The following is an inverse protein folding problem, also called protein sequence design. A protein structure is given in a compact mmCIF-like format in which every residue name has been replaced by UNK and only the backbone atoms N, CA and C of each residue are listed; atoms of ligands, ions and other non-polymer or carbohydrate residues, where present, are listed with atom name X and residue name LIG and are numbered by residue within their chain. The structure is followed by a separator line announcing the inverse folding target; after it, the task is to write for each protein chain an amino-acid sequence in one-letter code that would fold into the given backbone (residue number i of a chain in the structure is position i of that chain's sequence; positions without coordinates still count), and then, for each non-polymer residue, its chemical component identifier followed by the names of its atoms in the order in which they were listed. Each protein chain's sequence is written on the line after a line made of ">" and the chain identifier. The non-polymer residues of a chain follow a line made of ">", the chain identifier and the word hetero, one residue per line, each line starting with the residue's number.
data_IF_808743830501
#
_entry.id   IF_808743830501
#
_cell.length_a   1.000
_cell.length_b   1.000
_cell.length_c   1.000
_cell.angle_alpha   90.00
_cell.angle_beta   90.00
_cell.angle_gamma   90.00
#
_symmetry.space_group_name_H-M   'P 1'
#
loop_
_entity.id
_entity.type
_entity.pdbx_description
1 polymer ?
#
# COMPACT_ATOMS: atom_id res chain seq x y z
N UNK A 1 8.87 -2.62 -24.29
CA UNK A 1 9.06 -2.56 -22.84
C UNK A 1 8.37 -1.49 -21.96
N UNK A 2 7.99 -1.45 -20.63
CA UNK A 2 7.70 -1.37 -19.94
C UNK A 2 8.19 -0.84 -18.74
N UNK A 3 9.22 -0.86 -18.90
CA UNK A 3 10.32 -0.39 -17.56
C UNK A 3 10.69 1.10 -17.46
N UNK A 4 10.67 1.90 -16.54
CA UNK A 4 10.56 2.71 -15.68
C UNK A 4 11.64 3.54 -14.88
N UNK A 5 11.62 4.59 -14.67
CA UNK A 5 12.08 5.31 -13.39
C UNK A 5 11.35 5.24 -12.50
N UNK A 6 11.68 4.46 -11.68
CA UNK A 6 10.25 4.23 -10.37
C UNK A 6 9.93 5.95 -9.46
N UNK A 7 9.87 7.06 -10.26
CA UNK A 7 9.67 7.70 -9.64
C UNK A 7 8.53 8.94 -9.33
N UNK A 8 7.44 8.02 -10.04
CA UNK A 8 5.83 8.57 -10.29
C UNK A 8 4.91 8.05 -9.65
N UNK A 9 5.18 7.27 -8.44
CA UNK A 9 4.11 6.59 -7.70
C UNK A 9 3.41 7.50 -7.25
N UNK A 10 1.85 7.66 -7.30
CA UNK A 10 1.11 8.01 -7.01
C UNK A 10 0.12 7.44 -5.51
N UNK A 11 0.15 8.23 -4.48
CA UNK A 11 -0.58 7.55 -2.94
C UNK A 11 -1.47 8.29 -2.58
N UNK A 12 -2.71 7.95 -2.34
CA UNK A 12 -3.54 8.85 -1.46
C UNK A 12 -3.96 7.87 -0.03
N UNK A 13 -3.88 8.53 1.02
CA UNK A 13 -4.69 7.80 2.25
C UNK A 13 -5.60 8.56 2.76
N UNK A 14 -6.63 8.02 3.08
CA UNK A 14 -7.92 8.58 3.36
C UNK A 14 -8.34 9.77 2.53
N UNK A 15 -8.18 9.73 1.19
CA UNK A 15 -8.60 10.47 0.23
C UNK A 15 -7.72 11.54 0.06
N UNK A 16 -6.25 11.99 0.53
CA UNK A 16 -5.25 12.96 0.80
C UNK A 16 -4.44 12.16 -0.08
N UNK A 17 -4.10 12.85 -0.63
CA UNK A 17 -2.40 12.44 -1.64
C UNK A 17 -1.53 13.13 -1.19
N UNK A 18 -0.60 12.11 -0.84
CA UNK A 18 0.46 12.24 0.08
C UNK A 18 1.33 11.99 -0.79
N UNK A 19 1.33 11.60 -2.11
CA UNK A 19 2.86 11.34 -3.07
C UNK A 19 4.04 11.89 -3.38
N UNK A 20 3.54 13.48 -2.72
CA UNK A 20 5.03 14.09 -2.61
C UNK A 20 5.99 13.73 -1.46
N UNK A 21 4.91 13.05 -0.37
CA UNK A 21 5.46 13.04 0.54
C UNK A 21 6.38 11.70 0.70
N UNK A 22 5.97 10.51 0.08
CA UNK A 22 6.36 9.20 -0.05
C UNK A 22 8.01 8.66 -0.72
N UNK A 23 8.11 8.30 0.02
CA UNK A 23 9.85 8.20 -0.68
C UNK A 23 10.17 6.75 -1.22
N UNK A 24 9.39 5.43 -0.45
CA UNK A 24 9.12 4.39 -1.37
C UNK A 24 7.84 4.35 -0.68
N UNK A 25 7.40 2.91 -1.67
CA UNK A 25 6.23 2.68 -1.36
C UNK A 25 6.13 0.97 -1.84
N UNK A 26 5.75 0.18 -1.41
CA UNK A 26 5.51 -1.55 -1.84
C UNK A 26 4.46 -2.52 -1.47
N UNK A 27 3.42 -2.56 -2.05
CA UNK A 27 2.55 -3.66 -2.07
C UNK A 27 2.92 -4.86 -2.53
N UNK A 28 2.93 -6.02 -1.28
CA UNK A 28 2.79 -7.34 -2.07
C UNK A 28 1.54 -7.94 -1.40
N UNK A 29 1.27 -8.77 -2.99
CA UNK A 29 0.04 -9.08 -2.90
C UNK A 29 -0.08 -10.34 -2.88
N UNK A 30 -0.88 -11.31 -1.70
CA UNK A 30 -0.49 -12.98 -1.43
C UNK A 30 -1.66 -13.73 -1.64
N UNK A 31 -2.00 -14.90 -1.15
CA UNK A 31 -2.86 -15.18 -0.98
C UNK A 31 -2.26 -16.92 -0.19
N UNK A 32 -3.14 -17.15 0.88
CA UNK A 32 -2.69 -18.54 1.70
C UNK A 32 -2.91 -19.62 0.51
N UNK A 33 -1.95 -20.72 0.63
CA UNK A 33 -1.81 -21.51 -0.49
C UNK A 33 -2.70 -22.76 0.62
N UNK A 34 -3.45 -23.95 0.17
CA UNK A 34 -4.13 -24.62 1.01
C UNK A 34 -3.95 -25.75 0.22
N UNK A 35 -3.07 -26.63 0.73
CA UNK A 35 -2.50 -28.30 -0.13
C UNK A 35 -3.78 -28.81 0.40
N UNK A 36 -4.33 -29.74 -0.78
CA UNK A 36 -5.37 -30.69 -0.78
C UNK A 36 -4.86 -31.52 -1.55
N UNK A 37 -3.33 -31.97 -1.32
CA UNK A 37 -2.62 -33.58 -1.51
C UNK A 37 -3.43 -34.61 -1.12
N UNK A 38 -4.06 -35.94 -2.15
CA UNK A 38 -4.81 -37.05 -1.84
C UNK A 38 -4.06 -37.79 -1.81
N UNK A 39 -4.15 -39.03 -1.20
CA UNK A 39 -3.89 -40.47 -1.49
C UNK A 39 -3.91 -41.01 -2.92
N UNK A 40 -2.65 -41.20 -3.75
CA UNK A 40 -2.59 -41.29 -5.40
C UNK A 40 -2.28 -40.23 -6.15
N UNK A 41 -2.23 -39.03 -5.19
CA UNK A 41 -1.58 -38.15 -5.80
C UNK A 41 -0.29 -38.35 -6.39
N UNK A 42 0.84 -37.80 -7.24
CA UNK A 42 1.83 -38.11 -7.67
C UNK A 42 2.66 -37.19 -7.23
N UNK A 43 1.78 -35.96 -7.28
CA UNK A 43 2.76 -34.40 -6.55
C UNK A 43 1.39 -33.33 -6.08
N UNK A 44 2.49 -32.63 -5.18
CA UNK A 44 1.56 -31.71 -4.25
C UNK A 44 0.44 -31.10 -5.54
N UNK A 45 -0.71 -31.30 -4.59
CA UNK A 45 -1.80 -29.87 -4.92
C UNK A 45 -2.08 -28.80 -4.62
N UNK A 46 -2.70 -27.53 -4.40
CA UNK A 46 -2.74 -26.00 -3.84
C UNK A 46 -4.03 -25.86 -4.46
N UNK A 47 -4.49 -25.08 -3.56
CA UNK A 47 -6.19 -24.36 -3.79
C UNK A 47 -5.84 -23.16 -2.69
N UNK A 48 -6.50 -21.99 -3.54
CA UNK A 48 -6.50 -20.79 -3.04
C UNK A 48 -7.06 -19.98 -1.79
N UNK A 49 -6.24 -20.02 -0.40
CA UNK A 49 -7.05 -19.61 0.46
C UNK A 49 -7.35 -17.85 0.46
N UNK A 50 -7.23 -17.44 1.65
CA UNK A 50 -7.64 -16.31 1.90
C UNK A 50 -6.81 -15.14 1.56
N UNK A 51 -6.79 -13.97 0.77
CA UNK A 51 -5.63 -12.61 0.81
C UNK A 51 -5.25 -12.39 1.35
N UNK A 52 -3.56 -12.44 1.58
CA UNK A 52 -2.94 -12.06 2.71
C UNK A 52 -1.75 -10.80 2.60
N UNK A 53 -2.57 -9.68 1.44
CA UNK A 53 -1.53 -8.97 1.44
C UNK A 53 -1.44 -7.72 2.22
N UNK A 54 -0.15 -6.85 2.47
CA UNK A 54 0.44 -6.49 2.55
C UNK A 54 0.74 -4.77 2.47
N UNK A 55 1.07 -3.32 2.99
CA UNK A 55 1.16 -2.57 2.27
C UNK A 55 2.19 -1.97 3.22
N UNK A 56 3.46 -1.33 2.11
CA UNK A 56 4.45 -0.85 3.42
C UNK A 56 4.96 0.74 2.57
N UNK A 57 4.98 1.65 3.65
CA UNK A 57 5.30 2.92 2.99
C UNK A 57 6.19 3.81 3.50
N UNK A 58 7.16 4.55 3.00
CA UNK A 58 7.86 5.32 3.67
C UNK A 58 7.83 7.03 3.19
N UNK A 59 7.43 7.87 4.24
CA UNK A 59 7.19 8.92 4.30
C UNK A 59 8.27 9.44 4.72
N UNK A 60 8.08 11.13 4.33
CA UNK A 60 8.90 12.23 4.86
C UNK A 60 7.85 12.50 5.99
N UNK A 61 8.23 12.83 7.25
CA UNK A 61 7.45 13.11 8.15
C UNK A 61 6.80 14.97 7.90
N UNK A 62 5.94 15.26 7.68
CA UNK A 62 5.29 16.50 7.45
C UNK A 62 4.30 17.22 8.67
N UNK A 63 4.97 17.53 9.33
CA UNK A 63 3.51 18.08 10.61
C UNK A 63 2.56 19.15 10.09
N UNK A 64 2.45 19.64 8.89
CA UNK A 64 1.39 20.85 8.43
C UNK A 64 0.46 20.50 8.49
N UNK A 65 -0.79 20.73 8.14
CA UNK A 65 -1.89 20.74 8.03
C UNK A 65 -2.69 19.62 7.24
N UNK A 66 -3.26 18.64 7.05
CA UNK A 66 -3.69 18.11 6.11
C UNK A 66 -2.15 17.38 5.30
N UNK A 67 -1.12 16.74 6.07
CA UNK A 67 0.15 16.28 5.13
C UNK A 67 0.35 14.75 5.85
N UNK A 68 1.15 14.22 6.42
CA UNK A 68 1.74 12.49 6.41
C UNK A 68 0.93 12.74 8.40
N UNK A 69 1.56 13.19 8.93
CA UNK A 69 1.30 13.22 10.47
C UNK A 69 -0.26 13.71 10.89
N UNK A 70 -0.75 14.49 10.23
CA UNK A 70 -2.20 15.06 10.26
C UNK A 70 -2.79 13.77 9.81
N UNK A 71 -2.47 13.23 8.77
CA UNK A 71 -3.33 12.26 8.53
C UNK A 71 -3.63 11.13 9.08
N UNK A 72 -2.27 10.54 9.21
CA UNK A 72 -2.18 9.49 10.34
C UNK A 72 -2.52 9.41 11.35
N UNK A 73 -2.25 10.76 11.65
CA UNK A 73 -3.07 10.73 13.45
C UNK A 73 -4.67 10.74 13.47
N UNK A 74 -5.02 11.57 12.24
CA UNK A 74 -7.07 11.75 12.36
C UNK A 74 -7.06 10.10 11.99
N UNK A 75 -6.61 9.06 11.33
CA UNK A 75 -6.89 8.18 10.66
C UNK A 75 -6.56 6.84 11.66
N UNK A 76 -5.75 7.18 13.06
CA UNK A 76 -5.10 6.28 14.60
C UNK A 76 -6.70 5.69 14.75
N UNK A 77 -6.28 4.31 14.53
CA UNK A 77 -7.35 2.94 15.27
C UNK A 77 -8.21 2.76 14.26
N UNK A 78 -8.62 3.64 12.99
CA UNK A 78 -9.51 2.95 11.71
C UNK A 78 -8.90 2.29 10.72
N UNK A 79 -10.00 1.44 10.11
CA UNK A 79 -9.94 1.45 8.78
C UNK A 79 -9.93 2.61 7.44
N UNK A 80 -9.20 2.55 6.85
CA UNK A 80 -8.73 3.85 5.63
C UNK A 80 -8.94 3.20 4.23
N UNK A 81 -9.32 3.97 3.42
CA UNK A 81 -8.93 3.64 2.07
C UNK A 81 -7.71 4.16 1.22
N UNK A 82 -7.07 3.29 0.92
CA UNK A 82 -5.34 3.55 0.31
C UNK A 82 -5.22 3.21 -1.31
N UNK A 83 -5.31 4.46 -2.17
CA UNK A 83 -4.79 3.91 -3.17
C UNK A 83 -3.88 4.13 -4.16
N UNK A 84 -3.32 3.70 -4.42
CA UNK A 84 -2.14 3.69 -5.67
C UNK A 84 -1.91 3.61 -6.88
N UNK A 85 -1.44 3.99 -7.27
CA UNK A 85 -0.69 4.06 -8.77
C UNK A 85 0.40 3.96 -9.45
N UNK A 86 1.19 3.58 -10.26
CA UNK A 86 2.49 2.97 -10.37
C UNK A 86 3.11 4.59 -11.26
N UNK A 87 2.17 5.32 -12.01
CA UNK A 87 2.47 6.77 -12.23
C UNK A 87 1.64 7.44 -12.27
N UNK A 88 1.53 9.01 -12.34
CA UNK A 88 0.28 9.88 -12.26
C UNK A 88 -0.27 9.87 -13.23
N UNK A 89 -0.05 9.33 -14.61
CA UNK A 89 -0.97 8.98 -16.31
C UNK A 89 -2.29 8.48 -15.74
N UNK A 90 -3.06 8.86 -16.41
CA UNK A 90 -4.22 8.25 -16.65
C UNK A 90 -4.55 6.66 -16.55
N UNK A 91 -5.35 6.14 -15.55
CA UNK A 91 -5.66 4.88 -14.96
C UNK A 91 -5.98 4.09 -16.62
N UNK A 92 -5.29 2.81 -16.78
CA UNK A 92 -5.56 1.74 -17.74
C UNK A 92 -5.04 0.65 -17.66
N UNK A 93 -4.87 -0.42 -18.57
CA UNK A 93 -4.58 -1.63 -18.09
C UNK A 93 -2.82 -1.72 -17.94
N UNK A 94 -2.27 -0.84 -18.24
CA UNK A 94 -1.26 -0.96 -18.34
C UNK A 94 -0.37 0.42 -16.52
N UNK A 95 -1.20 0.77 -17.01
CA UNK A 95 -1.24 1.88 -15.27
C UNK A 95 -2.10 1.66 -14.30
N UNK A 96 -2.36 0.58 -13.97
CA UNK A 96 -3.54 0.11 -12.96
C UNK A 96 -3.86 0.86 -11.84
N UNK A 97 -5.07 1.23 -11.21
CA UNK A 97 -5.19 1.50 -9.78
C UNK A 97 -5.53 0.48 -8.82
N UNK A 98 -4.75 0.73 -7.73
CA UNK A 98 -5.35 -0.20 -6.79
C UNK A 98 -5.61 0.24 -5.66
N UNK A 99 -6.73 -0.43 -5.33
CA UNK A 99 -7.47 0.52 -3.67
C UNK A 99 -7.66 -0.73 -3.19
N UNK A 100 -7.23 -0.54 -1.58
CA UNK A 100 -7.56 -1.61 -0.86
C UNK A 100 -7.74 -0.92 0.50
N UNK A 101 -8.31 -1.36 1.24
CA UNK A 101 -8.60 -0.64 3.17
C UNK A 101 -7.64 -1.43 4.51
N UNK A 102 -6.85 -0.19 4.97
CA UNK A 102 -5.79 -0.65 5.76
C UNK A 102 -6.44 0.14 6.90
N UNK A 103 -6.12 -1.13 7.83
CA UNK A 103 -6.50 -0.61 9.55
C UNK A 103 -4.76 0.39 9.57
N UNK A 104 -5.49 1.69 10.15
CA UNK A 104 -3.70 2.19 10.99
C UNK A 104 -3.69 1.84 11.94
N UNK A 105 -3.07 1.15 12.32
CA UNK A 105 -2.48 0.50 13.52
C UNK A 105 -1.39 0.94 14.29
N UNK A 106 -0.31 1.83 13.52
CA UNK A 106 0.94 2.67 13.77
C UNK A 106 1.10 3.37 12.94
N UNK A 107 2.09 4.33 13.78
CA UNK A 107 2.64 5.24 13.69
C UNK A 107 4.14 5.75 14.05
N UNK A 108 4.80 6.42 13.38
CA UNK A 108 5.79 6.71 13.60
C UNK A 108 5.82 8.23 13.94
N UNK A 109 4.83 8.32 14.94
CA UNK A 109 4.67 10.24 15.15
C UNK A 109 6.09 11.00 15.56
N UNK A 110 7.27 10.80 16.14
CA UNK A 110 8.59 11.15 16.00
C UNK A 110 9.85 10.17 15.99
N UNK A 111 10.97 10.44 14.91
CA UNK A 111 11.80 10.25 14.22
C UNK A 111 12.61 11.02 14.20
N UNK A 112 13.56 11.49 14.53
CA UNK A 112 14.97 12.47 14.43
C UNK A 112 15.99 12.25 15.40
N UNK A 113 17.07 12.15 14.38
CA UNK A 113 18.06 12.61 14.90
C UNK A 113 18.73 13.59 14.70
N UNK A 114 20.07 14.07 14.98
CA UNK A 114 21.32 15.16 14.65
C UNK A 114 21.56 14.94 12.92
N UNK A 115 21.67 15.86 12.16
CA UNK A 115 21.71 16.27 10.58
C UNK A 115 20.55 14.79 9.88
N UNK A 116 19.85 14.46 10.42
CA UNK A 116 18.91 13.73 9.53
C UNK A 116 17.79 14.18 9.51
N UNK A 117 16.83 13.57 8.48
CA UNK A 117 15.24 14.09 7.99
C UNK A 117 14.49 13.37 8.59
N UNK A 118 14.17 13.41 9.03
CA UNK A 118 12.21 13.01 9.90
C UNK A 118 11.50 12.22 9.03
N UNK A 119 11.62 10.93 9.26
CA UNK A 119 10.83 9.95 8.29
C UNK A 119 10.36 8.77 9.02
N UNK A 120 8.95 8.48 8.20
CA UNK A 120 8.14 7.12 8.83
C UNK A 120 8.20 6.45 8.20
N UNK A 121 8.19 4.67 8.55
CA UNK A 121 8.13 3.64 7.68
C UNK A 121 7.44 2.92 8.42
N UNK A 122 6.41 2.74 7.68
CA UNK A 122 4.86 1.95 8.34
C UNK A 122 4.30 0.59 7.54
N UNK A 123 4.33 -0.23 7.90
CA UNK A 123 3.84 -1.64 7.40
C UNK A 123 2.26 -1.86 7.67
N UNK A 124 1.20 -2.33 6.83
CA UNK A 124 -0.21 -1.80 7.42
C UNK A 124 -0.52 -3.63 6.52
N UNK A 125 -1.39 -4.60 7.11
CA UNK A 125 -2.07 -5.41 6.40
C UNK A 125 -2.88 -4.92 6.01
N UNK A 126 -3.77 -5.29 4.68
CA UNK A 126 -4.77 -5.13 3.72
C UNK A 126 -5.78 -5.82 4.37
N UNK A 127 -7.12 -5.17 4.68
CA UNK A 127 -8.43 -5.73 5.50
C UNK A 127 -8.98 -6.12 4.42
N UNK A 128 -8.98 -7.44 4.12
CA UNK A 128 -10.19 -7.86 3.13
C UNK A 128 -8.51 -8.13 1.37
N UNK A 129 -9.88 -7.89 0.57
CA UNK A 129 -8.37 -8.20 -0.95
C UNK A 129 -8.10 -6.70 -1.55
N UNK A 130 -7.32 -6.54 -1.54
CA UNK A 130 -7.32 -5.36 -2.92
C UNK A 130 -7.66 -5.66 -4.15
N UNK A 131 -8.75 -4.58 -4.53
CA UNK A 131 -9.23 -4.38 -5.37
C UNK A 131 -7.87 -3.50 -7.05
N UNK A 132 -8.62 -4.35 -8.09
CA UNK A 132 -7.46 -3.93 -9.30
C UNK A 132 -8.14 -3.36 -10.50
N UNK A 133 -8.40 -1.78 -10.44
CA UNK A 133 -9.12 -1.46 -11.56
C UNK A 133 -7.97 -1.05 -12.90
N UNK A 134 -8.05 -1.24 -14.16
CA UNK A 134 -8.15 -0.52 -15.38
C UNK A 134 -8.20 0.55 -15.85
N UNK A 135 -9.54 1.08 -15.14
CA UNK A 135 -10.59 2.35 -15.31
C UNK A 135 -10.78 3.23 -14.05
N UNK A 136 -11.80 4.34 -14.53
CA UNK A 136 -11.63 5.30 -13.50
C UNK A 136 -10.51 6.20 -13.42
N UNK A 137 -10.84 6.72 -12.07
CA UNK A 137 -10.06 7.81 -11.98
C UNK A 137 -9.58 7.54 -10.21
N UNK A 138 -8.40 8.82 -10.11
CA UNK A 138 -7.75 8.55 -8.73
C UNK A 138 -8.09 9.99 -7.97
#
# INVERSE_FOLDING_TARGET
>A
MAVFLNNGVVVTVNSVDLSNHVTSVTLNRTFDELEVTAMGDSGHKFVKGLEASSLTIDFLNDTASANVLATLQAAWGTSVTVTLKQTSAATSATNPLYTMTCLINNTTDINGAVADIAMQSLTFNVSGTTVVATTGTF
#
